data_IF_894569605141
#
_entry.id   IF_894569605141
#
_cell.length_a   1.000
_cell.length_b   1.000
_cell.length_c   1.000
_cell.angle_alpha   90.00
_cell.angle_beta   90.00
_cell.angle_gamma   90.00
#
_symmetry.space_group_name_H-M   'P 1'
#
loop_
_entity.id
_entity.type
_entity.pdbx_description
1 polymer ?
#
# COMPACT_ATOMS: atom_id res chain seq x y z
N UNK A 1 -27.11 27.98 45.83
CA UNK A 1 -27.21 27.18 44.74
C UNK A 1 -25.97 26.66 44.55
N UNK A 2 -25.29 25.48 44.28
CA UNK A 2 -24.51 24.69 44.00
C UNK A 2 -24.80 24.63 42.45
N UNK A 3 -23.57 24.89 41.65
CA UNK A 3 -22.85 24.26 40.53
C UNK A 3 -22.68 22.46 40.75
N UNK A 4 -23.58 21.66 39.72
CA UNK A 4 -22.97 20.94 39.71
C UNK A 4 -21.15 20.21 38.71
N UNK A 5 -20.04 19.79 39.98
CA UNK A 5 -18.72 19.62 38.90
C UNK A 5 -18.97 18.56 37.95
N UNK A 6 -19.19 18.05 37.05
CA UNK A 6 -19.03 16.60 36.46
C UNK A 6 -17.80 16.79 36.15
N UNK A 7 -16.75 15.91 37.53
CA UNK A 7 -15.52 15.21 36.64
C UNK A 7 -16.28 13.80 36.49
N UNK A 8 -16.06 13.71 35.29
CA UNK A 8 -15.72 12.50 34.28
C UNK A 8 -14.48 12.31 34.36
N UNK A 9 -14.39 10.82 34.72
CA UNK A 9 -13.01 10.48 34.99
C UNK A 9 -12.14 10.50 33.59
N UNK A 10 -11.59 11.21 32.61
CA UNK A 10 -10.96 10.65 31.83
C UNK A 10 -10.12 9.41 31.47
N UNK A 11 -11.00 8.20 31.37
CA UNK A 11 -10.73 7.06 31.13
C UNK A 11 -9.02 7.10 30.06
N UNK A 12 -8.07 7.17 29.77
CA UNK A 12 -6.80 6.90 29.06
C UNK A 12 -7.20 6.37 27.90
N UNK A 13 -7.69 7.28 26.87
CA UNK A 13 -7.41 6.59 25.48
C UNK A 13 -6.74 5.96 25.33
N UNK A 14 -6.37 4.06 25.34
CA UNK A 14 -5.71 3.36 25.00
C UNK A 14 -5.39 3.81 23.28
N UNK A 15 -4.32 4.87 22.98
CA UNK A 15 -4.09 4.55 21.90
C UNK A 15 -3.55 3.46 21.45
N UNK A 16 -3.98 2.90 20.88
CA UNK A 16 -4.14 1.75 19.85
C UNK A 16 -3.00 2.15 19.15
N UNK A 17 -1.98 1.21 18.73
CA UNK A 17 -0.92 1.48 17.97
C UNK A 17 -1.90 1.02 16.39
N UNK A 18 -2.48 1.50 15.79
CA UNK A 18 -3.11 1.70 15.05
C UNK A 18 -3.07 2.91 14.06
N UNK A 19 -2.88 2.40 12.57
CA UNK A 19 -2.97 3.44 11.56
C UNK A 19 -3.99 4.59 11.92
N UNK A 20 -4.06 5.81 12.17
CA UNK A 20 -4.91 7.17 12.04
C UNK A 20 -5.24 7.23 10.72
N UNK A 21 -6.45 7.76 10.54
CA UNK A 21 -6.84 7.55 9.19
C UNK A 21 -5.91 8.89 8.15
N UNK A 22 -5.06 9.85 9.10
CA UNK A 22 -3.53 10.66 8.21
C UNK A 22 -2.78 9.75 8.33
N UNK A 23 -2.74 8.67 8.74
CA UNK A 23 -1.44 7.67 7.94
C UNK A 23 -1.74 6.97 7.04
N UNK A 24 -3.17 6.35 6.70
CA UNK A 24 -3.45 5.84 5.62
C UNK A 24 -3.77 6.80 4.58
N UNK A 25 -3.85 7.92 4.86
CA UNK A 25 -4.11 9.24 3.53
C UNK A 25 -2.28 9.54 3.18
N UNK A 26 -1.55 10.03 4.18
CA UNK A 26 -0.64 9.59 3.96
C UNK A 26 0.43 8.62 2.98
N UNK A 27 0.55 7.18 3.45
CA UNK A 27 0.81 6.00 2.85
C UNK A 27 -0.09 6.16 1.44
N UNK A 28 -1.33 6.05 1.07
CA UNK A 28 -2.03 6.56 0.43
C UNK A 28 -0.97 6.90 -0.83
N UNK A 29 -0.92 8.26 -0.31
CA UNK A 29 -0.30 9.46 -1.55
C UNK A 29 0.61 8.88 -1.94
N UNK A 30 1.85 8.69 -1.13
CA UNK A 30 3.01 8.26 -1.11
C UNK A 30 3.22 6.74 -2.19
N UNK A 31 2.30 5.93 -1.89
CA UNK A 31 2.57 4.80 -2.80
C UNK A 31 1.81 5.55 -4.03
N UNK A 32 1.13 5.79 -4.09
CA UNK A 32 0.50 6.19 -5.78
C UNK A 32 1.41 7.18 -6.35
N UNK A 33 2.30 7.79 -5.76
CA UNK A 33 3.33 8.54 -5.92
C UNK A 33 4.90 8.15 -6.67
N UNK A 34 4.59 6.86 -5.83
CA UNK A 34 5.81 6.18 -6.20
C UNK A 34 5.39 5.23 -7.84
N UNK A 35 4.11 4.87 -7.41
CA UNK A 35 3.57 3.92 -8.60
C UNK A 35 3.64 5.03 -10.05
N UNK A 36 3.16 6.35 -9.90
CA UNK A 36 3.52 7.38 -10.71
C UNK A 36 4.85 7.80 -11.58
N UNK A 37 5.89 7.64 -10.40
CA UNK A 37 7.79 7.95 -11.16
C UNK A 37 8.31 6.49 -11.30
N UNK A 38 7.17 5.34 -10.93
CA UNK A 38 8.18 3.89 -11.95
C UNK A 38 7.20 3.89 -13.05
N UNK A 39 6.17 4.36 -13.34
CA UNK A 39 5.45 4.06 -14.12
C UNK A 39 6.28 4.96 -15.62
N UNK A 40 6.65 6.61 -15.14
CA UNK A 40 7.60 7.28 -16.10
C UNK A 40 8.57 6.55 -16.10
N UNK A 41 9.43 6.48 -15.12
CA UNK A 41 10.67 5.80 -15.26
C UNK A 41 10.41 4.32 -16.44
N UNK A 42 9.40 3.85 -16.33
CA UNK A 42 9.38 2.56 -16.96
C UNK A 42 9.60 2.66 -18.78
N UNK A 43 8.57 4.07 -18.76
CA UNK A 43 8.34 4.50 -20.14
C UNK A 43 9.81 4.82 -20.99
N UNK A 44 10.51 6.02 -20.06
CA UNK A 44 11.20 6.66 -20.40
C UNK A 44 12.68 6.06 -20.33
N UNK A 45 12.97 5.61 -18.84
CA UNK A 45 14.38 5.18 -18.62
C UNK A 45 14.62 3.88 -18.81
N UNK A 46 13.84 2.99 -18.41
CA UNK A 46 13.62 1.44 -17.93
C UNK A 46 13.99 1.07 -19.15
N UNK A 47 12.87 1.06 -20.24
CA UNK A 47 13.08 0.91 -21.31
C UNK A 47 14.09 0.74 -22.44
N UNK A 48 15.03 1.74 -21.85
CA UNK A 48 16.44 1.88 -22.95
C UNK A 48 17.75 1.43 -22.06
N UNK A 49 17.34 0.57 -21.19
CA UNK A 49 18.59 -0.08 -20.40
C UNK A 49 18.84 -1.63 -21.37
N UNK A 50 20.10 -2.00 -21.57
CA UNK A 50 20.11 -3.29 -21.61
C UNK A 50 19.71 -4.04 -21.14
N UNK A 51 19.71 -5.48 -21.23
CA UNK A 51 18.51 -6.41 -21.45
C UNK A 51 17.54 -6.19 -20.86
N UNK A 52 16.58 -5.27 -20.82
CA UNK A 52 15.59 -5.27 -20.66
C UNK A 52 14.52 -5.50 -21.41
N UNK A 53 13.53 -6.97 -21.68
CA UNK A 53 12.77 -7.94 -22.55
C UNK A 53 11.42 -7.11 -22.32
N UNK A 54 10.38 -7.04 -23.67
CA UNK A 54 9.20 -6.33 -23.62
C UNK A 54 8.44 -7.28 -22.51
N UNK A 55 8.66 -8.25 -21.95
CA UNK A 55 8.15 -8.95 -20.52
C UNK A 55 8.38 -8.54 -19.22
N UNK A 56 9.75 -8.16 -19.52
CA UNK A 56 10.09 -7.19 -18.23
C UNK A 56 9.08 -5.47 -18.25
N UNK A 57 9.17 -5.00 -19.57
CA UNK A 57 8.68 -3.95 -19.37
C UNK A 57 7.07 -4.03 -18.84
N UNK A 58 6.45 -5.21 -19.21
CA UNK A 58 5.26 -5.61 -19.36
C UNK A 58 4.83 -5.80 -17.13
N UNK A 59 5.97 -6.45 -16.90
CA UNK A 59 5.89 -7.19 -15.60
C UNK A 59 6.42 -5.63 -14.83
N UNK A 60 7.40 -4.50 -15.55
CA UNK A 60 7.30 -3.35 -14.60
C UNK A 60 6.15 -2.20 -14.48
N UNK A 61 5.24 -2.65 -15.01
CA UNK A 61 3.73 -1.72 -15.48
C UNK A 61 2.89 -2.15 -14.90
N UNK A 62 3.10 -3.58 -14.90
CA UNK A 62 1.87 -4.03 -13.48
C UNK A 62 2.59 -3.98 -12.37
N UNK A 63 3.28 -3.75 -11.95
CA UNK A 63 4.02 -3.19 -10.73
C UNK A 63 3.41 -1.65 -10.14
N UNK A 64 3.46 -1.16 -11.23
CA UNK A 64 3.52 0.26 -11.22
C UNK A 64 2.02 0.64 -10.92
N UNK A 65 1.48 0.14 -12.02
CA UNK A 65 0.26 0.01 -12.09
C UNK A 65 -1.17 0.02 -10.53
N UNK A 66 -0.03 -1.44 -10.03
CA UNK A 66 -0.86 -1.84 -8.64
C UNK A 66 -0.21 -1.01 -7.59
N UNK A 67 0.65 -0.40 -7.48
CA UNK A 67 1.28 0.53 -6.38
C UNK A 67 0.10 2.26 -6.76
N UNK A 68 -0.37 2.64 -7.94
CA UNK A 68 -0.97 3.23 -8.20
C UNK A 68 -2.28 3.02 -7.14
N UNK A 69 -3.01 1.73 -8.07
CA UNK A 69 -4.30 1.24 -7.46
C UNK A 69 -4.37 1.24 -5.87
N UNK A 70 -3.28 0.46 -5.08
CA UNK A 70 -3.32 0.27 -3.86
C UNK A 70 -3.26 1.81 -3.10
N UNK A 71 -2.83 2.81 -3.56
CA UNK A 71 -2.28 4.30 -3.31
C UNK A 71 -3.66 4.52 -3.13
N UNK A 72 -4.45 4.90 -4.51
CA UNK A 72 -5.52 5.41 -4.50
C UNK A 72 -6.37 4.67 -3.46
N UNK A 73 -7.06 3.67 -3.41
CA UNK A 73 -7.42 2.49 -2.69
C UNK A 73 -7.27 3.00 -1.57
N UNK A 74 -6.28 3.47 -0.85
CA UNK A 74 -6.13 3.91 0.53
C UNK A 74 -6.66 5.04 0.84
N UNK A 75 -6.11 6.08 -0.20
CA UNK A 75 -6.63 7.29 -0.24
C UNK A 75 -8.38 7.12 0.20
N UNK A 76 -8.91 6.26 -0.78
CA UNK A 76 -10.73 6.12 -0.20
C UNK A 76 -11.05 5.77 0.58
N UNK A 77 -10.01 4.79 1.12
CA UNK A 77 -10.52 3.98 2.84
C UNK A 77 -10.31 5.07 3.40
N UNK A 78 -8.82 5.44 4.04
CA UNK A 78 -8.63 6.69 5.01
C UNK A 78 -10.30 7.85 4.43
N UNK A 79 -10.75 8.10 3.84
CA UNK A 79 -12.19 8.95 3.51
C UNK A 79 -13.15 7.95 4.25
N UNK A 80 -13.31 6.69 4.18
CA UNK A 80 -14.91 6.23 4.57
C UNK A 80 -14.75 6.24 6.29
N UNK A 81 -16.06 6.98 6.64
CA UNK A 81 -15.99 6.94 8.16
C UNK A 81 -16.12 5.58 8.68
N UNK A 82 -16.62 4.50 8.40
CA UNK A 82 -15.98 3.05 8.67
C UNK A 82 -14.71 2.62 8.92
N UNK A 83 -14.32 2.29 7.18
CA UNK A 83 -13.39 1.74 7.08
C UNK A 83 -12.11 1.93 7.34
N UNK A 84 -11.71 3.19 7.62
CA UNK A 84 -10.72 4.53 7.82
C UNK A 84 -10.24 4.11 9.39
N UNK A 85 -10.71 3.48 10.62
CA UNK A 85 -10.52 3.06 11.06
C UNK A 85 -10.13 1.42 11.49
N UNK A 86 -10.38 1.02 10.01
CA UNK A 86 -10.55 -0.55 10.16
C UNK A 86 -8.69 -1.16 10.48
N UNK A 87 -9.14 -2.04 11.08
CA UNK A 87 -7.24 -2.31 12.00
C UNK A 87 -6.12 -3.07 10.94
N UNK A 88 -7.24 -3.95 10.12
CA UNK A 88 -6.68 -5.16 9.15
C UNK A 88 -6.50 -4.67 7.98
N UNK A 89 -7.89 -4.32 7.28
CA UNK A 89 -7.81 -3.52 5.61
C UNK A 89 -7.05 -2.66 4.86
N UNK A 90 -6.65 -1.35 5.91
CA UNK A 90 -5.90 -0.43 5.08
C UNK A 90 -4.61 -0.88 5.27
N UNK A 91 -4.21 -1.32 6.67
CA UNK A 91 -2.46 -1.79 6.80
C UNK A 91 -2.34 -3.44 5.75
N UNK A 92 -3.02 -3.97 5.38
CA UNK A 92 -3.11 -5.21 4.73
C UNK A 92 -2.97 -4.82 3.15
N UNK A 93 -3.93 -3.96 2.64
CA UNK A 93 -3.87 -3.43 1.09
C UNK A 93 -2.30 -1.82 1.57
N UNK A 94 -1.77 -1.37 2.12
CA UNK A 94 -1.02 -1.08 2.00
C UNK A 94 0.68 -1.80 2.06
N UNK A 95 0.77 -2.65 2.68
CA UNK A 95 1.45 -3.98 3.16
C UNK A 95 1.88 -4.61 1.97
N UNK A 96 0.42 -5.09 1.51
CA UNK A 96 0.25 -6.22 0.43
C UNK A 96 0.78 -5.57 -0.80
N UNK A 97 0.07 -4.66 -1.45
CA UNK A 97 0.65 -3.64 -2.59
C UNK A 97 2.11 -3.28 -2.76
N UNK A 98 2.50 -3.31 -1.56
CA UNK A 98 4.01 -2.45 -1.37
C UNK A 98 4.84 -3.84 -1.40
N UNK A 99 4.95 -4.47 -1.03
CA UNK A 99 5.66 -6.38 -1.16
C UNK A 99 4.77 -6.36 -2.64
N UNK A 100 4.20 -6.52 -2.97
CA UNK A 100 3.90 -7.19 -4.91
C UNK A 100 4.43 -6.40 -5.49
N UNK A 101 4.51 -4.99 -5.14
CA UNK A 101 5.09 -4.25 -6.12
C UNK A 101 6.43 -3.94 -6.43
N UNK A 102 6.98 -3.97 -5.55
CA UNK A 102 8.17 -4.04 -4.95
C UNK A 102 9.13 -5.11 -5.41
N UNK A 103 8.78 -6.47 -5.02
CA UNK A 103 9.24 -7.74 -5.38
C UNK A 103 9.18 -7.97 -7.09
N UNK A 104 8.52 -7.43 -7.70
CA UNK A 104 8.19 -7.36 -8.99
C UNK A 104 9.60 -6.53 -9.83
N UNK A 105 9.19 -5.53 -9.15
CA UNK A 105 10.28 -3.86 -9.56
C UNK A 105 12.09 -4.26 -9.26
N UNK A 106 12.04 -5.09 -8.11
CA UNK A 106 13.47 -5.91 -7.75
C UNK A 106 13.54 -6.52 -8.52
N UNK A 107 12.47 -7.55 -8.61
CA UNK A 107 13.03 -8.66 -9.63
C UNK A 107 13.01 -8.58 -11.02
N UNK A 108 12.43 -7.38 -11.87
CA UNK A 108 13.10 -6.91 -13.14
C UNK A 108 14.45 -6.26 -13.32
N UNK A 109 14.69 -5.22 -12.16
CA UNK A 109 16.15 -4.34 -12.04
C UNK A 109 17.08 -5.50 -12.01
N UNK A 110 16.88 -6.50 -11.26
CA UNK A 110 18.57 -7.24 -11.08
C UNK A 110 17.78 -9.03 -10.46
N UNK A 111 17.19 -9.75 -11.16
CA UNK A 111 16.34 -11.05 -11.35
C UNK A 111 17.49 -11.86 -10.54
N UNK A 112 18.78 -11.95 -11.07
CA UNK A 112 19.77 -12.76 -10.68
C UNK A 112 20.01 -12.44 -8.90
N UNK A 113 20.24 -11.33 -8.55
CA UNK A 113 20.24 -11.08 -7.08
C UNK A 113 18.98 -11.21 -6.56
N UNK A 114 17.95 -10.98 -6.75
CA UNK A 114 16.50 -10.76 -5.92
C UNK A 114 16.11 -12.64 -6.78
N UNK A 115 16.01 -13.26 -7.03
CA UNK A 115 15.39 -14.79 -7.23
C UNK A 115 14.81 -15.21 -6.83
N UNK A 116 14.81 -15.17 -4.95
CA UNK A 116 14.45 -15.58 -3.87
C UNK A 116 13.13 -14.67 -3.34
N UNK A 117 12.84 -13.05 -4.46
CA UNK A 117 11.69 -12.74 -4.28
C UNK A 117 10.66 -13.39 -4.97
N UNK A 118 10.57 -14.07 -5.83
CA UNK A 118 9.81 -15.09 -6.57
C UNK A 118 8.61 -15.42 -5.86
N UNK A 119 8.46 -15.99 -4.38
CA UNK A 119 7.71 -16.19 -3.27
C UNK A 119 7.20 -15.34 -3.23
N UNK A 120 8.05 -14.11 -2.62
CA UNK A 120 7.32 -12.89 -1.94
C UNK A 120 6.14 -12.31 -2.73
N UNK A 121 6.47 -12.05 -4.43
CA UNK A 121 5.16 -11.60 -4.81
C UNK A 121 3.79 -12.28 -4.97
N UNK A 122 3.58 -13.39 -4.97
CA UNK A 122 2.16 -13.72 -4.30
C UNK A 122 1.80 -14.06 -3.16
N UNK A 123 2.74 -13.77 -1.57
CA UNK A 123 2.63 -13.33 -0.65
C UNK A 123 1.85 -12.01 -0.38
N UNK A 124 2.30 -11.04 -0.80
CA UNK A 124 2.22 -9.49 -1.14
C UNK A 124 0.61 -9.70 -1.67
N UNK A 125 0.14 -10.56 -2.69
CA UNK A 125 -1.12 -10.35 -3.28
C UNK A 125 -2.15 -11.00 -2.37
N UNK A 126 -1.83 -12.00 -1.85
CA UNK A 126 -2.58 -12.64 -0.96
C UNK A 126 -2.97 -11.80 -0.20
N UNK A 127 -2.13 -11.21 0.66
CA UNK A 127 -2.23 -10.39 1.61
C UNK A 127 -3.01 -9.12 1.08
N UNK A 128 -2.80 -8.35 0.08
CA UNK A 128 -3.58 -7.19 -0.54
C UNK A 128 -5.02 -8.09 -0.84
N UNK A 129 -5.48 -8.95 -1.22
CA UNK A 129 -6.54 -9.66 -1.32
C UNK A 129 -7.27 -9.57 -0.10
N UNK A 130 -6.26 -10.07 0.72
CA UNK A 130 -7.40 -10.55 2.20
C UNK A 130 -7.86 -9.24 2.30
N UNK A 131 -6.63 -8.16 2.13
CA UNK A 131 -7.22 -6.49 2.77
C UNK A 131 -8.59 -6.08 2.35
N UNK A 132 -8.51 -6.41 0.76
CA UNK A 132 -10.13 -5.98 -0.22
C UNK A 132 -10.66 -6.70 0.53
N UNK A 133 -11.03 -8.07 0.82
CA UNK A 133 -11.89 -9.10 1.44
C UNK A 133 -12.66 -8.22 2.30
N UNK A 134 -11.40 -7.79 3.41
CA UNK A 134 -11.94 -7.07 4.80
C UNK A 134 -12.86 -5.97 4.56
N UNK A 135 -12.50 -5.02 3.86
CA UNK A 135 -13.24 -3.78 3.66
C UNK A 135 -15.14 -4.38 3.31
N UNK A 136 -14.93 -5.34 2.18
CA UNK A 136 -16.54 -6.01 2.49
C UNK A 136 -17.74 -6.44 3.51
N UNK A 137 -16.81 -6.15 4.59
CA UNK A 137 -17.49 -6.56 6.44
C UNK A 137 -17.36 -5.80 7.05
#
# INVERSE_FOLDING_TARGET
MSRPTSSSPLLPRAAGVFPGPSLLWRAGALIAATGVIAGAFGAHGLQKRKGITPENLHAWQTASNYAIYNGLALLLVSLHPRFALHRFAGPAIALGGAVFSGSIMALVLARDRFKWMGPVTPIGGSIMIAGYIALAF
#
